data_IF_653554146156
#
_entry.id   IF_653554146156
#
_cell.length_a   1.000
_cell.length_b   1.000
_cell.length_c   1.000
_cell.angle_alpha   90.00
_cell.angle_beta   90.00
_cell.angle_gamma   90.00
#
_symmetry.space_group_name_H-M   'P 1'
#
loop_
_entity.id
_entity.type
_entity.pdbx_description
1 polymer ?
#
# COMPACT_ATOMS: atom_id res chain seq x y z
N UNK A 1 -23.20 0.44 7.24
CA UNK A 1 -23.21 0.78 8.48
C UNK A 1 -22.11 1.61 8.90
N UNK A 2 -22.27 2.25 10.07
CA UNK A 2 -21.35 3.14 10.22
C UNK A 2 -20.91 2.62 11.68
N UNK A 3 -19.40 2.27 12.35
CA UNK A 3 -19.38 2.35 13.33
C UNK A 3 -18.07 3.85 13.84
N UNK A 4 -18.54 3.91 15.30
CA UNK A 4 -17.85 4.70 16.21
C UNK A 4 -17.40 4.21 17.18
N UNK A 5 -15.98 4.76 17.77
CA UNK A 5 -15.09 3.97 18.30
C UNK A 5 -15.02 4.33 19.62
N UNK A 6 -15.44 4.29 21.03
CA UNK A 6 -15.48 4.52 22.08
C UNK A 6 -14.55 5.54 22.37
N UNK A 7 -13.99 6.47 23.27
CA UNK A 7 -13.02 7.59 23.29
C UNK A 7 -11.97 6.52 23.90
N UNK A 8 -12.18 5.72 24.51
CA UNK A 8 -10.94 4.54 25.03
C UNK A 8 -10.25 3.99 23.90
N UNK A 9 -10.43 3.57 22.28
CA UNK A 9 -9.83 3.22 21.39
C UNK A 9 -9.64 3.70 20.29
N UNK A 10 -8.50 3.97 19.44
CA UNK A 10 -8.40 4.07 18.26
C UNK A 10 -8.95 3.34 17.12
N UNK A 11 -9.60 4.16 16.27
CA UNK A 11 -10.52 3.78 15.01
C UNK A 11 -9.74 2.60 14.33
N UNK A 12 -8.41 3.34 14.02
CA UNK A 12 -7.68 2.31 13.39
C UNK A 12 -6.94 1.27 13.46
N UNK A 13 -7.20 0.79 14.42
CA UNK A 13 -6.95 -0.22 15.88
C UNK A 13 -8.42 -1.17 15.93
N UNK A 14 -9.41 -0.65 15.37
CA UNK A 14 -10.72 -1.64 15.39
C UNK A 14 -10.86 -1.72 13.81
N UNK A 15 -10.59 -0.89 13.41
CA UNK A 15 -10.61 -1.24 11.71
C UNK A 15 -9.78 -2.07 10.85
N UNK A 16 -8.34 -2.34 12.12
CA UNK A 16 -7.35 -3.38 11.46
C UNK A 16 -7.85 -4.77 12.64
N UNK A 17 -8.53 -4.55 13.05
CA UNK A 17 -9.17 -6.14 13.78
C UNK A 17 -9.98 -6.40 12.69
N UNK A 18 -11.35 -5.23 12.60
CA UNK A 18 -12.37 -6.07 11.48
C UNK A 18 -12.07 -6.76 10.17
N UNK A 19 -11.27 -6.21 9.64
CA UNK A 19 -10.28 -6.44 8.55
C UNK A 19 -9.66 -7.59 8.82
N UNK A 20 -9.29 -8.36 9.53
CA UNK A 20 -8.52 -9.36 9.50
C UNK A 20 -9.45 -10.64 8.73
N UNK A 21 -8.36 -11.54 7.97
CA UNK A 21 -8.57 -12.14 7.22
C UNK A 21 -10.19 -12.97 7.37
N UNK A 22 -9.46 -13.69 9.05
CA UNK A 22 -10.00 -14.56 9.76
C UNK A 22 -12.17 -13.79 9.83
N UNK A 23 -11.70 -12.48 10.22
CA UNK A 23 -13.31 -11.77 10.87
C UNK A 23 -13.86 -11.82 9.26
N UNK A 24 -12.72 -11.38 8.16
CA UNK A 24 -14.05 -11.07 7.22
C UNK A 24 -14.34 -12.42 6.51
N UNK A 25 -14.03 -13.29 6.64
CA UNK A 25 -14.58 -14.59 6.18
C UNK A 25 -15.49 -15.28 7.18
N UNK A 26 -15.95 -15.09 8.97
CA UNK A 26 -16.54 -15.22 9.61
C UNK A 26 -17.86 -14.53 8.74
N UNK A 27 -17.42 -13.27 8.95
CA UNK A 27 -18.39 -12.44 8.72
C UNK A 27 -19.28 -12.34 7.11
N UNK A 28 -18.52 -12.32 6.39
CA UNK A 28 -19.14 -13.43 4.76
C UNK A 28 -19.64 -14.59 5.34
N UNK A 29 -19.64 -15.63 5.25
CA UNK A 29 -20.13 -16.79 5.67
C UNK A 29 -21.59 -16.25 6.77
N UNK A 30 -21.45 -15.46 7.68
CA UNK A 30 -22.83 -15.24 7.94
C UNK A 30 -23.72 -14.14 7.31
N UNK A 31 -23.13 -13.77 6.68
CA UNK A 31 -23.77 -12.77 5.57
C UNK A 31 -24.68 -14.04 4.35
N UNK A 32 -23.91 -14.94 4.06
CA UNK A 32 -24.15 -15.73 2.66
C UNK A 32 -25.43 -16.71 3.52
N UNK A 33 -25.22 -17.16 4.93
CA UNK A 33 -25.73 -18.32 5.42
C UNK A 33 -27.99 -17.44 5.88
N UNK A 34 -27.90 -16.41 5.38
CA UNK A 34 -29.33 -15.81 5.53
C UNK A 34 -29.85 -16.18 4.32
N UNK A 35 -30.71 -16.37 4.26
CA UNK A 35 -32.21 -16.71 3.24
C UNK A 35 -32.38 -15.15 2.82
N UNK A 36 -31.89 -15.10 2.04
CA UNK A 36 -32.46 -13.00 1.13
C UNK A 36 -31.36 -13.10 0.19
N UNK A 37 -32.20 -12.10 -0.84
CA UNK A 37 -31.77 -11.96 -2.07
C UNK A 37 -30.29 -10.69 -2.12
N UNK A 38 -29.99 -10.41 -0.95
CA UNK A 38 -28.98 -9.26 -0.49
C UNK A 38 -28.28 -9.78 0.70
N UNK A 39 -26.97 -10.77 0.56
CA UNK A 39 -25.91 -11.10 1.70
C UNK A 39 -25.75 -10.17 2.72
N UNK A 40 -25.47 -10.09 3.58
CA UNK A 40 -25.30 -8.97 4.71
C UNK A 40 -25.37 -9.65 6.00
N UNK A 41 -24.15 -8.59 6.97
CA UNK A 41 -24.16 -8.62 7.99
C UNK A 41 -24.91 -7.64 8.97
N UNK A 42 -25.49 -7.88 10.42
CA UNK A 42 -26.18 -7.05 11.35
C UNK A 42 -25.27 -6.52 12.02
N UNK A 43 -25.43 -5.24 12.92
CA UNK A 43 -24.78 -4.89 14.14
C UNK A 43 -24.58 -6.21 15.34
N UNK A 44 -25.95 -6.83 15.52
CA UNK A 44 -25.58 -8.18 15.98
C UNK A 44 -24.39 -8.96 15.92
N UNK A 45 -24.39 -9.47 14.49
CA UNK A 45 -22.90 -10.20 14.49
C UNK A 45 -22.01 -9.92 14.02
N UNK A 46 -22.06 -8.21 13.96
CA UNK A 46 -20.72 -7.59 14.30
C UNK A 46 -20.28 -7.77 15.74
N UNK A 47 -20.94 -7.29 16.41
CA UNK A 47 -20.71 -7.44 18.22
C UNK A 47 -20.14 -8.75 18.82
N UNK A 48 -20.56 -9.64 17.76
CA UNK A 48 -19.94 -11.10 18.45
C UNK A 48 -18.38 -11.50 18.05
N UNK A 49 -17.69 -10.45 16.92
CA UNK A 49 -16.51 -10.75 16.82
C UNK A 49 -15.76 -10.05 17.71
N UNK A 50 -14.68 -11.04 18.25
CA UNK A 50 -14.05 -11.28 19.72
C UNK A 50 -12.37 -11.01 19.31
N UNK A 51 -11.76 -10.04 20.18
CA UNK A 51 -10.10 -9.91 20.03
C UNK A 51 -9.53 -10.31 21.35
N UNK A 52 -8.69 -10.57 21.18
CA UNK A 52 -7.80 -10.88 22.22
C UNK A 52 -6.79 -9.46 21.90
N UNK A 53 -6.89 -8.59 23.49
CA UNK A 53 -5.98 -7.50 23.56
C UNK A 53 -5.12 -7.50 24.51
N UNK A 54 -3.50 -6.81 24.42
CA UNK A 54 -2.78 -6.54 25.66
C UNK A 54 -3.67 -5.84 26.98
N UNK A 55 -3.41 -6.53 28.02
CA UNK A 55 -3.58 -6.26 29.55
C UNK A 55 -3.37 -4.22 29.77
N UNK A 56 -2.39 -3.94 29.16
CA UNK A 56 -1.96 -2.80 29.17
C UNK A 56 -2.11 -2.10 27.45
N UNK A 57 -2.91 -1.14 27.94
CA UNK A 57 -3.46 -0.19 26.89
C UNK A 57 -2.75 0.53 26.34
N UNK A 58 -1.23 0.76 26.50
CA UNK A 58 -0.28 1.64 26.09
C UNK A 58 0.21 1.02 25.20
N UNK A 59 0.61 -0.46 25.19
CA UNK A 59 0.89 -1.15 24.05
C UNK A 59 -0.12 -1.19 22.64
N UNK A 60 -1.07 -1.52 22.77
CA UNK A 60 -2.93 -1.09 21.88
C UNK A 60 -2.34 0.67 21.18
N UNK A 61 -1.82 1.64 22.19
CA UNK A 61 -1.99 2.32 21.37
C UNK A 61 -0.42 3.19 21.17
N UNK A 62 0.63 2.50 21.42
CA UNK A 62 2.12 2.38 20.69
C UNK A 62 1.88 1.90 19.54
N UNK A 63 1.15 0.50 19.15
CA UNK A 63 1.19 0.05 18.11
C UNK A 63 0.37 0.83 17.23
N UNK A 64 -0.64 1.66 17.24
CA UNK A 64 -1.42 2.24 16.32
C UNK A 64 -0.70 3.49 15.78
N UNK A 65 -0.15 3.57 16.36
CA UNK A 65 0.65 4.98 16.57
C UNK A 65 2.14 4.84 15.75
N UNK A 66 2.67 3.92 16.00
CA UNK A 66 3.92 3.80 15.34
C UNK A 66 3.60 2.84 14.37
N UNK A 67 3.01 1.95 14.54
CA UNK A 67 3.06 0.99 13.08
C UNK A 67 1.53 1.37 12.27
N UNK A 68 0.43 0.96 12.73
CA UNK A 68 -0.83 1.07 11.72
C UNK A 68 -0.57 2.06 10.99
N UNK A 69 -0.91 3.42 11.30
CA UNK A 69 -0.66 4.94 11.12
C UNK A 69 0.28 5.00 9.78
N UNK A 70 1.76 4.73 9.92
CA UNK A 70 2.41 4.49 8.88
C UNK A 70 2.23 3.62 7.91
N UNK A 71 1.82 2.63 8.04
CA UNK A 71 1.44 1.42 7.11
C UNK A 71 0.26 1.99 6.54
N UNK A 72 -0.68 2.37 6.62
CA UNK A 72 -1.52 2.46 6.48
C UNK A 72 -1.71 3.38 5.39
N UNK A 73 -0.48 4.75 5.87
CA UNK A 73 -0.64 6.41 4.92
C UNK A 73 0.13 5.57 4.09
N UNK A 74 1.23 4.72 4.07
CA UNK A 74 2.24 4.21 3.03
C UNK A 74 1.38 3.73 1.79
N UNK A 75 0.18 2.85 2.08
CA UNK A 75 -0.65 2.24 1.43
C UNK A 75 -1.38 2.94 0.67
N UNK A 76 -2.15 4.07 1.43
CA UNK A 76 -2.56 5.01 0.46
C UNK A 76 -2.10 5.74 -0.34
N UNK A 77 -0.66 6.23 0.02
CA UNK A 77 -0.13 6.59 -0.79
C UNK A 77 0.44 6.19 -2.54
N UNK A 78 0.67 5.04 -2.44
CA UNK A 78 0.81 4.24 -3.10
C UNK A 78 0.08 3.89 -4.03
N UNK A 79 -1.36 3.70 -3.69
CA UNK A 79 -2.40 3.53 -4.43
C UNK A 79 -2.73 4.96 -5.10
N UNK A 80 -2.82 5.61 -4.77
CA UNK A 80 -3.03 6.69 -5.01
C UNK A 80 -1.82 7.31 -6.09
N UNK A 81 -0.77 6.62 -6.15
CA UNK A 81 0.52 6.94 -7.07
C UNK A 81 -0.10 6.50 -8.43
N UNK A 82 -0.12 5.25 -7.98
CA UNK A 82 -1.02 3.80 -8.83
C UNK A 82 -1.94 4.36 -9.70
N UNK A 83 -2.72 5.17 -9.00
CA UNK A 83 -4.15 5.35 -10.02
C UNK A 83 -3.80 6.64 -10.88
N UNK A 84 -3.10 7.52 -10.37
CA UNK A 84 -2.32 8.53 -10.90
C UNK A 84 -1.52 8.37 -12.16
N UNK A 85 -0.28 7.35 -12.04
CA UNK A 85 0.37 6.43 -13.76
C UNK A 85 -0.64 6.00 -14.32
N UNK A 86 -1.68 5.16 -13.23
CA UNK A 86 -2.81 4.40 -15.07
C UNK A 86 -3.60 5.83 -15.46
N UNK A 87 -3.61 6.79 -15.05
CA UNK A 87 -4.37 8.05 -15.70
C UNK A 87 -3.14 8.52 -17.06
N UNK A 88 -2.16 8.66 -16.36
CA UNK A 88 -0.91 8.77 -17.44
C UNK A 88 -1.04 8.20 -18.47
N UNK A 89 -1.22 6.77 -18.09
CA UNK A 89 -0.75 5.92 -19.17
C UNK A 89 -1.41 5.92 -20.31
N UNK A 90 -3.52 5.89 -19.64
CA UNK A 90 -4.21 5.97 -20.10
C UNK A 90 -4.65 7.45 -21.53
N UNK A 91 -3.57 8.36 -20.84
CA UNK A 91 -4.33 9.83 -21.50
C UNK A 91 -2.82 9.58 -22.41
N UNK A 92 -1.43 9.66 -21.92
CA UNK A 92 -0.42 9.93 -23.32
C UNK A 92 -0.81 8.54 -24.58
N UNK A 93 -0.71 6.89 -23.89
CA UNK A 93 -0.79 6.25 -24.61
C UNK A 93 -1.81 6.62 -26.01
N UNK A 94 -3.24 7.12 -25.94
CA UNK A 94 -3.79 7.05 -27.18
C UNK A 94 -3.03 8.38 -27.86
N UNK A 95 -2.19 9.58 -27.24
CA UNK A 95 -1.93 10.58 -27.79
C UNK A 95 -0.29 10.10 -28.58
N UNK A 96 0.57 9.34 -28.43
CA UNK A 96 1.57 8.75 -28.94
C UNK A 96 1.16 7.94 -29.75
N UNK A 97 0.12 7.28 -29.74
CA UNK A 97 -0.52 5.97 -31.22
C UNK A 97 -1.17 7.30 -32.46
N UNK A 98 -2.07 8.36 -31.71
CA UNK A 98 -2.37 9.05 -32.73
C UNK A 98 -1.41 10.15 -33.71
N UNK A 99 -0.25 10.13 -32.87
CA UNK A 99 1.08 10.88 -33.56
C UNK A 99 0.70 12.59 -33.35
N UNK A 100 0.11 12.94 -32.49
CA UNK A 100 -0.22 14.20 -31.57
C UNK A 100 0.59 14.05 -30.98
N UNK A 101 1.71 13.31 -29.85
CA UNK A 101 2.66 13.58 -29.36
C UNK A 101 3.63 12.19 -29.96
N UNK A 102 4.90 13.41 -30.20
CA UNK A 102 6.64 12.85 -31.02
C UNK A 102 7.40 12.66 -29.59
N UNK A 103 7.99 11.40 -29.68
CA UNK A 103 9.11 11.54 -29.05
C UNK A 103 10.24 11.75 -29.70
N UNK A 104 11.34 12.45 -28.78
CA UNK A 104 12.67 12.97 -29.50
C UNK A 104 13.45 11.84 -30.01
N UNK A 105 13.56 11.28 -31.60
CA UNK A 105 14.30 10.50 -31.52
C UNK A 105 15.64 10.14 -31.08
N UNK A 106 15.96 9.59 -29.79
CA UNK A 106 17.04 8.93 -28.96
C UNK A 106 18.21 8.56 -30.16
N UNK A 107 18.37 9.16 -31.40
CA UNK A 107 20.00 8.91 -31.83
C UNK A 107 20.93 9.82 -31.23
N UNK A 108 21.56 9.00 -29.97
CA UNK A 108 23.11 9.01 -30.13
C UNK A 108 23.48 7.65 -29.02
N UNK A 109 23.75 6.95 -29.27
CA UNK A 109 24.65 6.07 -28.80
C UNK A 109 26.40 6.73 -28.94
N UNK A 110 26.64 7.96 -27.50
CA UNK A 110 27.98 7.98 -27.94
C UNK A 110 28.92 7.19 -27.83
N UNK A 111 29.36 6.93 -28.96
CA UNK A 111 30.72 6.47 -29.26
C UNK A 111 31.58 6.30 -27.78
N UNK A 112 31.87 5.38 -27.68
CA UNK A 112 32.66 5.11 -26.69
C UNK A 112 34.33 5.76 -27.06
N UNK A 113 34.78 6.31 -26.80
CA UNK A 113 36.08 7.22 -27.10
C UNK A 113 37.25 5.70 -25.99
N UNK A 114 37.54 4.75 -27.38
CA UNK A 114 38.99 3.97 -26.76
C UNK A 114 40.01 4.94 -26.60
N UNK A 115 40.25 5.63 -25.29
CA UNK A 115 41.13 5.78 -25.66
C UNK A 115 42.60 4.80 -24.80
N UNK A 116 43.43 4.55 -25.47
CA UNK A 116 44.23 3.73 -25.36
C UNK A 116 45.30 3.55 -24.37
N UNK A 117 45.51 3.01 -23.42
CA UNK A 117 46.99 2.14 -22.72
C UNK A 117 47.61 3.06 -21.76
N UNK A 118 48.10 3.47 -20.73
CA UNK A 118 49.14 3.43 -20.40
C UNK A 118 49.27 2.89 -18.98
N UNK A 119 50.17 1.57 -18.95
CA UNK A 119 50.51 1.04 -18.24
C UNK A 119 51.49 1.83 -17.26
N UNK A 120 51.49 1.73 -16.01
CA UNK A 120 52.21 1.98 -14.62
C UNK A 120 52.91 2.46 -14.30
N UNK A 121 53.59 2.90 -12.72
CA UNK A 121 53.53 1.84 -12.22
C UNK A 121 53.06 2.19 -10.32
N UNK A 122 52.93 0.95 -9.77
CA UNK A 122 53.45 0.49 -8.10
C UNK A 122 53.92 1.96 -7.52
N UNK A 123 54.07 2.58 -6.57
CA UNK A 123 54.79 3.58 -5.74
C UNK A 123 54.16 2.81 -4.13
N UNK A 124 55.20 1.75 -3.96
CA UNK A 124 55.51 1.53 -2.73
C UNK A 124 56.33 2.59 -1.58
N UNK A 125 55.75 3.44 -0.27
CA UNK A 125 56.70 4.45 0.40
C UNK A 125 55.17 4.12 1.78
N UNK A 126 55.78 3.48 3.38
CA UNK A 126 56.85 3.27 3.86
C UNK A 126 57.14 4.67 4.54
N UNK A 127 56.68 4.50 6.11
CA UNK A 127 56.82 5.46 6.93
C UNK A 127 55.75 5.30 8.01
#
# INVERSE_FOLDING_TARGET
>A
MVLRAKESYDPLFIYFILTQEKNIYDLQHIAEVRSGTFPQITYKELSQVKATLPKDRKVVKAFSDIFLKQHFEKSFKLEKNSEVLKKLRDTLLPKLISGELRLPDTHQPEPLSESEGQQQPLAACGG
#
